data_IF_332692031634
#
_entry.id   IF_332692031634
#
_cell.length_a   1.000
_cell.length_b   1.000
_cell.length_c   1.000
_cell.angle_alpha   90.00
_cell.angle_beta   90.00
_cell.angle_gamma   90.00
#
_symmetry.space_group_name_H-M   'P 1'
#
loop_
_entity.id
_entity.type
_entity.pdbx_description
1 polymer ?
#
# COMPACT_ATOMS: atom_id res chain seq x y z
N UNK A 1 -2.38 -20.99 -21.44
CA UNK A 1 -3.66 -19.84 -20.94
C UNK A 1 -5.49 -20.27 -21.92
N UNK A 2 -6.19 -20.57 -21.33
CA UNK A 2 -6.97 -20.93 -21.85
C UNK A 2 -8.10 -19.89 -22.81
N UNK A 3 -7.63 -18.42 -22.52
CA UNK A 3 -8.65 -17.37 -22.71
C UNK A 3 -7.44 -15.94 -22.91
N UNK A 4 -7.64 -14.99 -23.83
CA UNK A 4 -7.45 -14.04 -23.43
C UNK A 4 -7.20 -12.99 -21.64
N UNK A 5 -7.92 -13.15 -21.54
CA UNK A 5 -8.51 -12.76 -19.73
C UNK A 5 -7.99 -13.60 -19.00
N UNK A 6 -7.92 -14.17 -19.10
CA UNK A 6 -7.16 -15.68 -18.16
C UNK A 6 -5.46 -15.07 -18.11
N UNK A 7 -4.32 -14.95 -19.38
CA UNK A 7 -3.62 -14.34 -19.55
C UNK A 7 -3.35 -13.01 -18.61
N UNK A 8 -4.21 -12.10 -18.66
CA UNK A 8 -4.58 -10.82 -18.37
C UNK A 8 -4.12 -11.28 -16.61
N UNK A 9 -5.05 -12.07 -16.60
CA UNK A 9 -5.43 -12.24 -14.91
C UNK A 9 -4.13 -12.67 -14.47
N UNK A 10 -3.21 -13.91 -14.96
CA UNK A 10 -1.84 -14.41 -14.51
C UNK A 10 -0.81 -13.55 -14.51
N UNK A 11 -1.14 -12.03 -15.70
CA UNK A 11 0.01 -11.14 -15.83
C UNK A 11 -0.37 -10.46 -14.29
N UNK A 12 -1.33 -9.82 -13.79
CA UNK A 12 -1.83 -8.89 -12.86
C UNK A 12 -1.46 -9.89 -11.51
N UNK A 13 -1.61 -10.91 -11.33
CA UNK A 13 -1.21 -11.54 -9.92
C UNK A 13 0.26 -12.44 -10.09
N UNK A 14 1.06 -12.14 -10.93
CA UNK A 14 2.04 -12.02 -10.98
C UNK A 14 3.06 -10.85 -10.57
N UNK A 15 2.85 -9.68 -11.18
CA UNK A 15 2.89 -8.27 -10.91
C UNK A 15 2.83 -8.21 -9.34
N UNK A 16 1.48 -8.50 -8.57
CA UNK A 16 1.11 -8.18 -7.50
C UNK A 16 1.63 -8.76 -6.44
N UNK A 17 2.26 -10.44 -6.94
CA UNK A 17 2.80 -11.50 -5.91
C UNK A 17 4.29 -10.28 -6.48
N UNK A 18 4.91 -10.21 -7.37
CA UNK A 18 6.57 -9.33 -7.31
C UNK A 18 6.55 -8.01 -6.35
N UNK A 19 5.24 -7.27 -6.60
CA UNK A 19 5.05 -6.15 -5.60
C UNK A 19 5.10 -6.37 -4.47
N UNK A 20 4.56 -7.55 -3.36
CA UNK A 20 4.28 -7.95 -2.52
C UNK A 20 5.31 -8.82 -1.73
N UNK A 21 6.08 -9.14 -2.46
CA UNK A 21 7.70 -9.50 -2.39
C UNK A 21 8.57 -8.78 -1.97
N UNK A 22 8.43 -7.67 -2.63
CA UNK A 22 9.64 -6.17 -2.63
C UNK A 22 9.19 -5.52 -1.43
N UNK A 23 7.56 -5.54 -1.14
CA UNK A 23 7.21 -4.75 0.02
C UNK A 23 7.70 -5.40 1.20
N UNK A 24 7.87 -6.90 1.26
CA UNK A 24 7.91 -7.90 2.63
C UNK A 24 9.75 -7.92 2.91
N UNK A 25 9.97 -7.26 1.73
CA UNK A 25 11.54 -7.09 1.89
C UNK A 25 11.80 -6.09 2.54
N UNK A 26 11.39 -4.98 2.17
CA UNK A 26 11.79 -3.02 2.70
C UNK A 26 10.95 -3.52 4.38
N UNK A 27 9.90 -4.10 4.66
CA UNK A 27 9.66 -4.51 6.22
C UNK A 27 10.72 -5.34 6.54
N UNK A 28 10.89 -6.16 6.11
CA UNK A 28 12.05 -7.22 6.70
C UNK A 28 13.30 -7.01 7.04
N UNK A 29 13.98 -5.86 6.18
CA UNK A 29 15.19 -5.90 5.95
C UNK A 29 15.70 -4.70 7.66
N UNK A 30 17.00 -4.76 7.62
CA UNK A 30 17.65 -4.02 8.66
C UNK A 30 17.12 -2.42 8.86
N UNK A 31 17.27 -2.07 7.56
CA UNK A 31 16.42 -0.57 8.33
C UNK A 31 15.76 -0.15 9.28
N UNK A 32 15.76 1.21 9.86
CA UNK A 32 15.26 2.18 10.70
C UNK A 32 13.92 2.19 9.98
N UNK A 33 13.07 2.57 11.00
CA UNK A 33 11.06 2.89 10.51
C UNK A 33 11.50 3.62 9.82
N UNK A 34 12.34 4.84 9.75
CA UNK A 34 11.90 6.53 9.33
C UNK A 34 12.47 5.62 7.56
N UNK A 35 13.66 5.07 7.28
CA UNK A 35 14.14 4.71 6.17
C UNK A 35 13.09 3.83 5.18
N UNK A 36 12.30 3.18 6.32
CA UNK A 36 11.44 1.70 5.57
C UNK A 36 10.36 2.90 5.08
N UNK A 37 9.92 4.24 6.18
CA UNK A 37 8.70 4.52 5.18
C UNK A 37 9.54 5.50 4.12
N UNK A 38 10.44 5.81 3.95
CA UNK A 38 10.46 6.68 2.70
C UNK A 38 11.05 6.46 1.95
N UNK A 39 11.48 4.52 1.40
CA UNK A 39 11.65 3.92 0.44
C UNK A 39 9.92 3.19 0.27
N UNK A 40 9.10 3.07 1.39
CA UNK A 40 7.56 2.69 0.73
C UNK A 40 7.01 4.02 0.47
N UNK A 41 7.64 4.91 0.46
CA UNK A 41 6.85 5.99 -0.14
C UNK A 41 7.14 6.36 -1.82
N UNK A 42 8.25 6.27 -1.70
CA UNK A 42 8.85 6.39 -2.66
C UNK A 42 8.36 5.36 -3.97
N UNK A 43 8.61 4.01 -3.12
CA UNK A 43 7.60 3.06 -4.10
C UNK A 43 6.70 3.58 -4.50
N UNK A 44 5.60 3.37 -4.01
CA UNK A 44 4.29 4.09 -4.09
C UNK A 44 4.12 5.14 -5.22
N UNK A 45 4.90 6.48 -4.35
CA UNK A 45 5.27 7.42 -5.98
C UNK A 45 5.42 7.05 -6.87
N UNK A 46 5.88 6.37 -7.81
CA UNK A 46 6.85 6.01 -8.83
C UNK A 46 5.87 4.88 -9.52
N UNK A 47 5.21 4.31 -8.44
CA UNK A 47 3.91 3.19 -8.95
C UNK A 47 2.89 3.85 -9.31
N UNK A 48 2.35 5.20 -9.09
CA UNK A 48 1.27 5.77 -9.48
C UNK A 48 2.04 7.18 -10.49
N UNK A 49 2.96 7.54 -10.67
CA UNK A 49 3.43 8.21 -11.62
C UNK A 49 3.89 7.58 -13.41
N UNK A 50 3.60 6.14 -13.16
CA UNK A 50 3.79 5.46 -14.61
C UNK A 50 2.65 4.93 -14.89
N UNK A 51 2.19 4.74 -15.74
CA UNK A 51 0.39 4.41 -16.58
C UNK A 51 0.20 2.53 -16.52
N UNK A 52 1.18 2.01 -15.59
CA UNK A 52 0.67 1.32 -14.67
C UNK A 52 -0.61 1.24 -13.32
N UNK A 53 -0.31 2.82 -12.73
CA UNK A 53 -0.86 3.02 -11.54
C UNK A 53 -2.59 2.47 -11.74
N UNK A 54 -2.73 3.72 -13.39
CA UNK A 54 -4.20 3.43 -13.67
C UNK A 54 -4.79 2.51 -13.64
N UNK A 55 -4.04 1.48 -14.55
CA UNK A 55 -4.83 -0.16 -15.85
C UNK A 55 -4.65 -0.89 -14.27
N UNK A 56 -3.77 -0.90 -13.28
CA UNK A 56 -3.91 -1.75 -12.06
C UNK A 56 -5.12 -1.44 -11.43
N UNK A 57 -5.30 -0.06 -11.03
CA UNK A 57 -6.79 -0.20 -10.59
C UNK A 57 -7.79 -0.72 -10.80
N UNK A 58 -7.93 0.03 -12.68
CA UNK A 58 -9.24 -0.11 -13.29
C UNK A 58 -9.15 -1.82 -13.50
N UNK A 59 -8.25 -2.85 -13.38
CA UNK A 59 -8.22 -4.25 -13.33
C UNK A 59 -8.70 -4.75 -12.02
N UNK A 60 -8.04 -4.17 -10.58
CA UNK A 60 -8.70 -4.23 -9.47
C UNK A 60 -9.95 -4.06 -9.14
N UNK A 61 -10.30 -3.00 -9.62
CA UNK A 61 -12.02 -2.52 -9.41
C UNK A 61 -12.94 -2.62 -10.46
N UNK A 62 -12.49 -3.88 -11.77
CA UNK A 62 -13.45 -4.14 -12.67
C UNK A 62 -13.77 -5.92 -12.73
N UNK A 63 -12.54 -6.46 -11.64
CA UNK A 63 -12.42 -7.88 -12.00
C UNK A 63 -12.45 -8.40 -10.68
N UNK A 64 -13.33 -9.13 -10.15
CA UNK A 64 -13.96 -9.55 -9.10
C UNK A 64 -12.35 -10.59 -8.07
N UNK A 65 -12.12 -11.46 -9.33
CA UNK A 65 -10.98 -12.46 -9.41
C UNK A 65 -9.86 -11.88 -8.52
N UNK A 66 -9.68 -10.70 -9.43
CA UNK A 66 -7.76 -10.25 -9.04
C UNK A 66 -8.39 -9.46 -7.99
N UNK A 67 -10.02 -8.74 -7.59
CA UNK A 67 -9.61 -8.21 -6.25
C UNK A 67 -9.34 -9.13 -5.23
N UNK A 68 -10.14 -10.48 -5.34
CA UNK A 68 -10.11 -11.25 -4.22
C UNK A 68 -9.03 -11.51 -3.91
N UNK A 69 -7.85 -11.74 -4.86
CA UNK A 69 -6.49 -12.01 -5.34
C UNK A 69 -5.48 -11.19 -4.08
N UNK A 70 -5.72 -9.96 -4.28
CA UNK A 70 -5.49 -8.66 -3.64
C UNK A 70 -5.97 -8.85 -2.39
N UNK A 71 -6.98 -9.25 -2.05
CA UNK A 71 -7.75 -8.82 -0.41
C UNK A 71 -6.73 -10.49 -0.05
N UNK A 72 -6.19 -11.28 -0.68
CA UNK A 72 -5.85 -12.44 -0.08
C UNK A 72 -4.59 -12.35 0.35
N UNK A 73 -3.69 -11.59 -1.04
CA UNK A 73 -2.15 -11.43 -0.67
C UNK A 73 -1.94 -10.63 0.83
N UNK A 74 -2.74 -9.58 0.51
CA UNK A 74 -2.68 -8.13 1.76
C UNK A 74 -3.12 -9.13 3.04
N UNK A 75 -3.84 -9.95 3.13
CA UNK A 75 -4.49 -10.76 4.16
C UNK A 75 -3.40 -11.85 4.89
N UNK A 76 -2.71 -12.69 3.89
CA UNK A 76 -1.83 -14.04 3.97
C UNK A 76 -0.47 -13.32 4.11
N UNK A 77 0.27 -12.50 3.55
CA UNK A 77 1.61 -12.45 3.32
C UNK A 77 1.96 -10.89 3.95
N UNK A 78 1.18 -9.66 3.76
CA UNK A 78 2.02 -8.47 4.14
C UNK A 78 1.42 -7.88 5.52
N UNK A 79 0.36 -8.52 5.84
CA UNK A 79 -0.75 -7.54 7.32
C UNK A 79 0.02 -7.81 8.43
N UNK A 80 0.94 -8.71 8.62
CA UNK A 80 1.74 -8.99 9.90
C UNK A 80 2.83 -8.37 9.79
N UNK A 81 3.66 -8.28 8.48
CA UNK A 81 4.65 -7.23 8.19
C UNK A 81 4.60 -5.78 8.99
N UNK A 82 3.09 -5.20 8.10
CA UNK A 82 2.81 -3.67 8.50
C UNK A 82 2.46 -3.98 10.11
N UNK A 83 2.15 -4.99 10.85
CA UNK A 83 1.50 -4.63 12.28
C UNK A 83 2.88 -4.60 13.12
N UNK A 84 3.96 -5.30 12.31
CA UNK A 84 5.17 -5.30 13.13
C UNK A 84 6.02 -3.80 12.67
N UNK A 85 5.92 -3.23 11.66
CA UNK A 85 6.27 -2.25 11.05
C UNK A 85 6.07 -0.67 12.21
N UNK A 86 4.59 -0.53 12.93
CA UNK A 86 4.13 0.11 13.36
C UNK A 86 4.21 0.16 14.64
N UNK A 87 4.21 -1.30 15.39
CA UNK A 87 4.74 -1.63 16.56
C UNK A 87 6.22 -1.36 16.85
N UNK A 88 7.42 -1.26 16.01
CA UNK A 88 8.64 -1.08 15.79
C UNK A 88 8.69 0.49 15.93
N UNK A 89 7.93 1.46 15.03
CA UNK A 89 7.62 2.90 15.11
C UNK A 89 7.04 3.61 16.44
N UNK A 90 6.29 2.64 17.09
CA UNK A 90 6.72 2.83 18.49
C UNK A 90 7.75 2.59 19.69
N UNK A 91 8.11 1.82 19.39
CA UNK A 91 9.77 1.42 20.07
C UNK A 91 10.29 2.66 20.14
N UNK A 92 10.79 3.44 19.08
CA UNK A 92 11.12 3.81 18.65
C UNK A 92 11.12 5.32 19.09
N UNK A 93 10.04 5.03 19.08
CA UNK A 93 9.12 6.54 19.40
C UNK A 93 8.67 7.17 18.41
N UNK A 94 8.60 7.15 16.89
CA UNK A 94 8.52 7.91 15.86
C UNK A 94 6.75 7.41 15.80
N UNK A 95 5.59 6.48 16.02
CA UNK A 95 4.72 6.47 15.97
C UNK A 95 4.02 6.74 17.74
N UNK A 96 2.62 7.50 17.74
CA UNK A 96 2.40 7.61 19.12
C UNK A 96 1.55 6.15 19.47
N UNK A 97 2.40 6.19 20.57
CA UNK A 97 2.05 4.86 21.58
C UNK A 97 0.85 4.86 22.34
N UNK A 98 0.45 5.76 22.41
CA UNK A 98 -1.29 5.91 22.53
C UNK A 98 -2.11 5.75 21.88
N UNK A 99 -1.86 5.21 20.63
CA UNK A 99 -2.86 4.68 19.45
C UNK A 99 -2.52 3.49 19.26
N UNK A 100 -3.56 2.44 19.83
CA UNK A 100 -3.25 0.76 19.38
C UNK A 100 -2.92 0.55 18.33
N UNK A 101 -2.25 -0.45 17.93
CA UNK A 101 -1.77 -0.82 16.71
C UNK A 101 -3.33 -1.25 15.98
N UNK A 102 -4.12 -1.94 15.96
CA UNK A 102 -5.45 -2.30 15.96
C UNK A 102 -6.13 -1.15 15.24
N UNK A 103 -5.91 0.27 16.31
CA UNK A 103 -6.64 1.36 15.17
C UNK A 103 -6.34 1.93 13.88
N UNK A 104 -4.52 1.67 14.06
CA UNK A 104 -3.86 2.39 13.03
C UNK A 104 -4.30 1.53 11.99
N UNK A 105 -4.26 0.27 12.08
CA UNK A 105 -4.77 -1.01 10.86
C UNK A 105 -5.95 -0.50 10.69
N UNK A 106 -6.49 -0.42 11.37
CA UNK A 106 -8.20 0.14 10.83
C UNK A 106 -7.88 0.87 10.02
N UNK A 107 -7.64 2.17 10.43
CA UNK A 107 -7.34 3.27 9.82
C UNK A 107 -6.36 3.04 8.48
N UNK A 108 -5.31 2.74 8.30
CA UNK A 108 -4.97 1.93 7.02
C UNK A 108 -6.06 1.19 6.06
N UNK A 109 -7.02 0.29 6.69
CA UNK A 109 -7.65 -0.69 5.82
C UNK A 109 -8.55 0.74 5.34
N UNK A 110 -9.48 1.60 5.96
CA UNK A 110 -10.54 2.49 5.53
C UNK A 110 -9.59 3.19 4.25
N UNK A 111 -8.35 3.85 4.17
CA UNK A 111 -7.83 4.19 3.25
C UNK A 111 -7.72 3.48 2.05
N UNK A 112 -6.39 2.04 2.46
CA UNK A 112 -6.82 0.77 1.11
C UNK A 112 -7.51 0.78 0.44
N UNK A 113 -8.93 0.86 1.41
CA UNK A 113 -10.06 0.32 0.50
C UNK A 113 -11.07 1.93 0.21
N UNK A 114 -10.79 2.90 0.39
CA UNK A 114 -10.83 4.18 -0.38
C UNK A 114 -10.47 3.85 -1.44
N UNK A 115 -9.14 3.82 -1.54
CA UNK A 115 -8.03 4.05 -2.80
C UNK A 115 -8.62 2.78 -3.82
N UNK A 116 -9.38 1.51 -3.45
CA UNK A 116 -9.72 0.40 -4.14
C UNK A 116 -10.88 0.65 -4.53
N UNK A 117 -11.87 1.49 -4.62
CA UNK A 117 -13.32 1.64 -4.41
C UNK A 117 -13.82 2.64 -5.73
N UNK A 118 -12.68 2.76 -6.15
CA UNK A 118 -12.96 3.63 -7.60
C UNK A 118 -13.30 5.54 -7.68
N UNK A 119 -12.76 5.49 -8.39
CA UNK A 119 -12.51 7.33 -8.42
C UNK A 119 -12.00 7.94 -8.38
N UNK A 120 -10.67 7.49 -7.85
CA UNK A 120 -9.85 8.55 -7.22
C UNK A 120 -8.47 8.98 -8.05
N UNK A 121 -8.34 7.66 -8.42
CA UNK A 121 -7.36 8.22 -9.93
C UNK A 121 -7.47 8.85 -11.25
N UNK A 122 -6.74 9.45 -12.06
CA UNK A 122 -7.37 10.68 -12.87
C UNK A 122 -6.28 9.74 -14.10
N UNK A 123 -6.37 10.02 -15.57
CA UNK A 123 -6.21 9.36 -16.37
C UNK A 123 -4.45 10.58 -16.04
N UNK A 124 -4.27 11.14 -15.71
CA UNK A 124 -3.15 12.18 -15.54
C UNK A 124 -1.94 11.46 -14.26
N UNK A 125 -1.16 10.64 -14.68
CA UNK A 125 -0.17 10.32 -13.75
C UNK A 125 0.75 10.92 -12.60
N UNK A 126 0.53 12.62 -13.19
CA UNK A 126 1.04 13.20 -12.44
C UNK A 126 0.13 14.14 -11.52
N UNK A 127 -1.02 14.09 -11.97
CA UNK A 127 -2.33 14.61 -10.67
C UNK A 127 -2.27 13.36 -9.86
N UNK A 128 -2.16 11.62 -9.85
CA UNK A 128 -2.31 10.93 -9.02
C UNK A 128 -1.52 11.08 -8.06
N UNK A 129 -0.10 11.01 -8.70
CA UNK A 129 1.17 11.26 -7.92
C UNK A 129 0.92 12.43 -7.13
N UNK A 130 0.66 13.33 -7.50
CA UNK A 130 0.58 14.39 -6.48
C UNK A 130 -0.57 14.75 -5.52
N UNK A 131 -1.72 13.83 -5.87
CA UNK A 131 -2.40 13.82 -4.82
C UNK A 131 -2.39 12.74 -3.79
N UNK A 132 -1.41 11.78 -4.12
CA UNK A 132 -1.08 10.85 -3.19
C UNK A 132 0.35 11.67 -2.16
N UNK A 133 1.03 12.32 -2.31
CA UNK A 133 1.88 13.39 -1.88
C UNK A 133 0.83 14.23 -0.94
N UNK A 134 0.01 14.77 -1.31
CA UNK A 134 -1.16 15.69 -0.08
C UNK A 134 -1.55 14.46 0.69
N UNK A 135 -2.18 13.60 0.28
CA UNK A 135 -3.10 12.67 1.08
C UNK A 135 -2.28 11.99 2.16
N UNK A 136 -0.65 11.51 1.59
CA UNK A 136 0.20 11.09 2.83
C UNK A 136 0.52 11.78 4.13
N UNK A 137 1.22 12.85 3.90
CA UNK A 137 0.98 13.66 5.10
C UNK A 137 -0.32 14.10 5.90
N UNK A 138 -1.53 13.64 5.90
CA UNK A 138 -2.53 13.80 6.56
C UNK A 138 -2.80 12.23 7.27
N UNK A 139 -2.34 11.22 6.54
CA UNK A 139 -2.45 9.82 7.03
C UNK A 139 -1.58 9.71 7.99
N UNK A 140 -0.20 10.54 7.91
CA UNK A 140 1.18 10.24 8.91
C UNK A 140 0.98 11.02 9.70
N UNK A 141 0.45 12.50 9.92
CA UNK A 141 -0.29 13.14 11.19
C UNK A 141 -1.01 12.43 11.96
N UNK A 142 -1.57 11.47 11.66
CA UNK A 142 -3.05 11.05 12.39
C UNK A 142 -2.37 9.77 13.20
N UNK A 143 -1.17 9.54 12.80
CA UNK A 143 -0.50 8.40 13.28
C UNK A 143 1.14 8.51 14.55
N UNK A 144 1.67 9.39 13.56
CA UNK A 144 2.88 10.00 14.15
C UNK A 144 2.79 10.37 15.59
N UNK A 145 3.95 9.90 16.58
CA UNK A 145 4.06 11.00 17.48
C UNK A 145 4.19 12.42 17.30
N UNK A 146 3.74 12.90 18.66
CA UNK A 146 4.23 14.71 18.82
C UNK A 146 5.65 14.54 18.71
N UNK A 147 6.64 15.17 18.37
CA UNK A 147 8.02 15.25 18.41
C UNK A 147 8.71 15.51 20.32
N UNK A 148 9.30 14.67 20.48
CA UNK A 148 9.83 14.59 21.45
C UNK A 148 11.27 15.81 21.87
#
# INVERSE_FOLDING_TARGET
FGSKEDLVRATVKYFLTGTAADFSEIFEGDLSFLEKMEQILLYKSEMLGQYQGELMQTLISEDPEIRQFVDSVYLVEIRQSIIDFYEEGKRQGYVNPELSTETIMRYYELVRKGMAAGSSLSEDPEHNRKWLQEMMPIFLYGILGKPG
#
